data_IF_294468549085
#
_entry.id   IF_294468549085
#
_cell.length_a   1.000
_cell.length_b   1.000
_cell.length_c   1.000
_cell.angle_alpha   90.00
_cell.angle_beta   90.00
_cell.angle_gamma   90.00
#
_symmetry.space_group_name_H-M   'P 1'
#
loop_
_entity.id
_entity.type
_entity.pdbx_description
1 polymer ?
#
# COMPACT_ATOMS: atom_id res chain seq x y z
N UNK A 1 -47.15 -38.75 -19.82
CA UNK A 1 -47.94 -37.87 -19.13
C UNK A 1 -46.86 -36.93 -18.24
N UNK A 2 -46.67 -36.10 -18.06
CA UNK A 2 -45.88 -35.02 -17.75
C UNK A 2 -45.21 -34.88 -16.69
N UNK A 3 -43.89 -34.42 -16.73
CA UNK A 3 -42.72 -34.55 -15.42
C UNK A 3 -42.70 -33.05 -14.69
N UNK A 4 -43.65 -31.91 -15.52
CA UNK A 4 -43.51 -30.48 -15.24
C UNK A 4 -44.16 -30.02 -14.40
N UNK A 5 -44.87 -30.75 -13.40
CA UNK A 5 -45.95 -30.61 -12.70
C UNK A 5 -45.51 -30.66 -11.37
N UNK A 6 -44.30 -30.91 -10.95
CA UNK A 6 -43.56 -30.34 -9.62
C UNK A 6 -42.86 -29.35 -9.50
N UNK A 7 -42.71 -27.94 -10.37
CA UNK A 7 -42.25 -26.58 -10.43
C UNK A 7 -43.09 -25.83 -10.34
N UNK A 8 -44.06 -25.80 -8.78
CA UNK A 8 -45.04 -25.06 -8.18
C UNK A 8 -43.46 -23.74 -8.02
N UNK A 9 -43.41 -22.78 -9.27
CA UNK A 9 -42.65 -22.03 -9.08
C UNK A 9 -43.62 -20.52 -8.74
N UNK A 10 -43.86 -20.53 -7.20
CA UNK A 10 -44.45 -19.85 -6.80
C UNK A 10 -44.33 -18.37 -7.23
N UNK A 11 -44.65 -17.69 -7.68
CA UNK A 11 -44.58 -15.54 -8.25
C UNK A 11 -44.30 -15.36 -7.01
N UNK A 12 -42.66 -14.51 -6.98
CA UNK A 12 -42.84 -13.97 -6.08
C UNK A 12 -43.66 -12.72 -5.92
N UNK A 13 -44.34 -11.95 -4.77
CA UNK A 13 -44.70 -11.01 -4.24
C UNK A 13 -44.36 -9.90 -4.93
N UNK A 14 -44.95 -8.72 -5.00
CA UNK A 14 -44.78 -7.61 -5.49
C UNK A 14 -43.16 -7.01 -4.42
N UNK A 15 -43.99 -7.09 -3.29
CA UNK A 15 -43.17 -6.84 -2.04
C UNK A 15 -42.06 -7.41 -2.03
N UNK A 16 -41.64 -9.10 -2.14
CA UNK A 16 -40.50 -10.00 -2.47
C UNK A 16 -39.77 -9.24 -3.46
N UNK A 17 -40.25 -8.62 -4.69
CA UNK A 17 -39.13 -8.76 -5.81
C UNK A 17 -38.49 -7.29 -4.97
N UNK A 18 -39.46 -6.46 -4.64
CA UNK A 18 -38.75 -5.01 -4.33
C UNK A 18 -38.21 -5.31 -3.31
N UNK A 19 -38.06 -6.15 -2.23
CA UNK A 19 -37.35 -6.51 -0.92
C UNK A 19 -35.98 -7.09 -2.34
N UNK A 20 -35.59 -7.85 -2.71
CA UNK A 20 -35.00 -8.65 -3.51
C UNK A 20 -33.55 -7.48 -4.25
N UNK A 21 -34.79 -6.73 -5.02
CA UNK A 21 -33.94 -5.78 -5.56
C UNK A 21 -33.23 -4.51 -4.31
N UNK A 22 -33.97 -4.84 -3.29
CA UNK A 22 -32.91 -3.73 -2.60
C UNK A 22 -31.60 -4.28 -2.04
N UNK A 23 -32.21 -5.84 -1.77
CA UNK A 23 -30.56 -6.26 -1.31
C UNK A 23 -29.92 -6.66 -2.35
N UNK A 24 -30.08 -6.82 -3.28
CA UNK A 24 -29.25 -6.60 -4.63
C UNK A 24 -28.06 -5.48 -4.72
N UNK A 25 -29.29 -4.43 -4.87
CA UNK A 25 -28.32 -3.12 -4.65
C UNK A 25 -27.36 -3.08 -3.26
N UNK A 26 -28.23 -2.92 -1.81
CA UNK A 26 -26.83 -2.91 -1.57
C UNK A 26 -26.01 -3.85 -1.09
N UNK A 27 -26.09 -5.40 -1.76
CA UNK A 27 -25.03 -5.77 -2.08
C UNK A 27 -23.74 -5.37 -3.23
N UNK A 28 -24.49 -4.64 -4.31
CA UNK A 28 -23.35 -3.96 -5.12
C UNK A 28 -22.82 -2.81 -4.66
N UNK A 29 -23.85 -2.00 -3.85
CA UNK A 29 -22.96 -0.80 -3.33
C UNK A 29 -21.53 -1.03 -2.29
N UNK A 30 -22.70 -2.77 -1.49
CA UNK A 30 -20.99 -2.85 -0.54
C UNK A 30 -19.96 -3.62 -1.47
N UNK A 31 -20.18 -4.16 -2.09
CA UNK A 31 -19.24 -4.82 -3.34
C UNK A 31 -18.33 -3.66 -3.83
N UNK A 32 -19.05 -2.59 -4.05
CA UNK A 32 -17.91 -1.31 -5.10
C UNK A 32 -17.47 -0.85 -3.97
N UNK A 33 -17.90 -0.61 -2.33
CA UNK A 33 -17.21 0.06 -1.36
C UNK A 33 -16.18 -0.94 -0.86
N UNK A 34 -16.51 -2.08 -1.16
CA UNK A 34 -15.30 -3.37 -0.40
C UNK A 34 -14.37 -3.16 -1.46
N UNK A 35 -14.34 -3.64 -2.71
CA UNK A 35 -13.23 -3.41 -3.92
C UNK A 35 -12.37 -2.08 -3.75
N UNK A 36 -13.03 -1.03 -3.62
CA UNK A 36 -12.47 0.30 -3.56
C UNK A 36 -11.16 0.52 -1.83
N UNK A 37 -11.63 -0.42 -0.70
CA UNK A 37 -11.21 -0.82 0.61
C UNK A 37 -10.07 -1.66 0.14
N UNK A 38 -10.20 -2.88 -0.37
CA UNK A 38 -9.41 -3.81 -1.02
C UNK A 38 -8.20 -3.32 -1.78
N UNK A 39 -8.67 -2.38 -2.67
CA UNK A 39 -7.53 -1.45 -3.78
C UNK A 39 -6.69 -0.87 -3.04
N UNK A 40 -7.44 0.12 -1.68
CA UNK A 40 -6.39 1.00 -0.88
C UNK A 40 -5.97 0.75 0.13
N UNK A 41 -6.16 -0.40 1.05
CA UNK A 41 -5.25 -1.24 1.90
C UNK A 41 -4.29 -2.07 0.91
N UNK A 42 -4.48 -2.70 -0.27
CA UNK A 42 -3.28 -3.50 -1.15
C UNK A 42 -2.13 -1.85 -0.98
N UNK A 43 -3.23 -0.77 -1.75
CA UNK A 43 -2.22 0.41 -2.16
C UNK A 43 -1.19 1.13 -0.87
N UNK A 44 -2.32 0.91 0.22
CA UNK A 44 -1.61 1.90 1.86
C UNK A 44 -0.62 0.27 2.90
N UNK A 45 -0.33 -0.59 2.34
CA UNK A 45 0.53 -1.70 2.81
C UNK A 45 1.86 -1.94 1.87
N UNK A 46 1.36 -2.34 0.82
CA UNK A 46 2.15 -3.15 -0.09
C UNK A 46 3.15 -1.90 -1.31
N UNK A 47 2.58 -0.52 -1.19
CA UNK A 47 3.10 0.51 -1.85
C UNK A 47 4.40 1.54 -1.07
N UNK A 48 3.28 1.77 -0.08
CA UNK A 48 4.39 2.66 0.83
C UNK A 48 4.65 2.83 1.63
N UNK A 49 4.96 1.11 1.80
CA UNK A 49 6.16 0.70 3.02
C UNK A 49 7.01 0.52 1.76
N UNK A 50 6.77 -0.22 0.99
CA UNK A 50 7.75 -0.67 -0.28
C UNK A 50 8.82 0.64 -0.38
N UNK A 51 8.15 2.02 -0.66
CA UNK A 51 8.83 3.06 -1.27
C UNK A 51 9.64 3.62 0.02
N UNK A 52 9.08 3.80 1.02
CA UNK A 52 9.98 3.84 2.21
C UNK A 52 11.00 3.16 2.13
N UNK A 53 11.20 2.08 2.14
CA UNK A 53 12.18 0.79 2.02
C UNK A 53 13.10 0.92 1.07
N UNK A 54 12.60 1.30 -0.34
CA UNK A 54 13.47 1.94 -1.29
C UNK A 54 14.06 3.07 -1.11
N UNK A 55 13.31 4.27 -0.58
CA UNK A 55 14.26 5.42 -0.33
C UNK A 55 15.60 5.09 0.68
N UNK A 56 15.19 4.08 1.93
CA UNK A 56 16.02 4.03 2.58
C UNK A 56 17.62 3.38 2.03
N UNK A 57 16.95 2.54 1.68
CA UNK A 57 18.08 1.43 0.54
C UNK A 57 18.77 2.65 -0.27
N UNK A 58 18.20 3.59 -1.27
CA UNK A 58 18.93 4.61 -1.91
C UNK A 58 19.97 5.65 -0.77
N UNK A 59 19.49 5.80 -0.18
CA UNK A 59 20.33 6.82 1.21
C UNK A 59 21.55 5.83 1.67
N UNK A 60 21.32 4.37 1.78
CA UNK A 60 22.06 3.85 2.12
C UNK A 60 23.09 3.22 1.15
N UNK A 61 23.08 2.85 -0.14
CA UNK A 61 24.03 2.80 -0.80
C UNK A 61 24.46 4.85 -1.47
N UNK A 62 24.23 5.36 -1.87
CA UNK A 62 24.92 6.86 -1.67
C UNK A 62 25.74 7.08 -0.08
N UNK A 63 25.26 6.61 1.20
CA UNK A 63 26.17 6.48 2.23
C UNK A 63 27.45 5.62 1.60
N UNK A 64 27.42 4.30 1.21
CA UNK A 64 28.43 3.75 0.77
C UNK A 64 29.65 4.12 -0.68
N UNK A 65 28.83 4.59 -1.45
CA UNK A 65 29.49 5.33 -2.30
C UNK A 65 30.33 6.41 -1.74
N UNK A 66 29.83 7.21 -0.98
CA UNK A 66 30.31 8.39 -0.34
C UNK A 66 31.90 7.94 0.27
N UNK A 67 31.42 7.00 1.35
CA UNK A 67 32.62 6.04 2.23
C UNK A 67 33.95 5.30 1.04
N UNK A 68 33.25 4.68 0.28
CA UNK A 68 34.18 4.12 -0.54
C UNK A 68 35.12 5.81 -1.49
N UNK A 69 34.15 6.60 -2.09
CA UNK A 69 35.62 8.08 -1.72
C UNK A 69 36.46 8.53 -0.88
N UNK A 70 35.92 8.71 0.50
CA UNK A 70 36.51 8.77 1.11
C UNK A 70 38.11 7.69 1.21
N UNK A 71 37.61 6.57 1.30
CA UNK A 71 38.66 5.61 1.26
C UNK A 71 39.69 5.96 0.53
N UNK A 72 39.07 6.56 -0.81
CA UNK A 72 40.12 6.67 -1.99
C UNK A 72 41.02 7.69 -1.78
N UNK A 73 40.93 8.74 -0.88
CA UNK A 73 41.66 9.46 -0.46
C UNK A 73 42.51 8.95 0.31
N UNK A 74 42.08 8.15 1.44
CA UNK A 74 43.13 7.48 2.35
C UNK A 74 44.41 6.47 1.57
N UNK A 75 44.32 6.26 0.14
CA UNK A 75 44.96 5.37 -0.47
C UNK A 75 46.33 5.36 0.03
N UNK A 76 47.37 4.53 0.42
CA UNK A 76 48.60 4.25 0.70
C UNK A 76 49.23 4.05 -0.89
N UNK A 77 48.48 3.34 -1.99
CA UNK A 77 49.58 2.98 -3.19
C UNK A 77 48.15 2.57 -4.20
N UNK A 78 48.39 3.21 -5.29
CA UNK A 78 48.30 3.07 -6.58
C UNK A 78 46.96 1.87 -6.79
N UNK A 79 47.43 0.48 -6.56
CA UNK A 79 47.05 -0.74 -6.42
C UNK A 79 45.59 -0.92 -5.34
N UNK A 80 45.57 -0.45 -4.07
CA UNK A 80 45.24 -0.03 -3.22
C UNK A 80 43.96 0.95 -3.59
N UNK A 81 43.99 2.04 -4.50
CA UNK A 81 43.49 3.16 -4.93
C UNK A 81 42.20 2.48 -6.02
N UNK A 82 43.01 1.71 -7.04
CA UNK A 82 42.28 1.61 -8.10
C UNK A 82 40.95 0.09 -7.46
N UNK A 83 41.35 -0.80 -6.94
CA UNK A 83 40.77 -1.33 -6.12
C UNK A 83 39.61 -0.78 -5.19
N UNK A 84 40.02 0.14 -4.64
CA UNK A 84 39.23 0.55 -3.73
C UNK A 84 37.64 1.27 -4.85
N UNK A 85 38.13 2.18 -6.19
CA UNK A 85 37.67 2.87 -7.02
C UNK A 85 36.97 1.72 -8.17
N UNK A 86 37.53 0.85 -8.50
CA UNK A 86 36.86 -0.62 -9.04
C UNK A 86 35.24 -0.48 -9.15
N UNK A 87 34.91 -0.56 -7.72
CA UNK A 87 33.35 -0.67 -7.43
C UNK A 87 32.37 0.77 -7.28
N UNK A 88 33.27 1.40 -8.27
CA UNK A 88 32.07 3.37 -8.05
C UNK A 88 31.03 2.91 -9.08
N UNK A 89 31.99 2.64 -10.13
CA UNK A 89 30.43 2.58 -11.78
C UNK A 89 29.09 1.60 -11.11
N UNK A 90 29.86 0.54 -10.69
CA UNK A 90 28.53 -0.66 -9.84
C UNK A 90 27.61 0.29 -8.92
N UNK A 91 28.23 1.39 -8.23
CA UNK A 91 27.62 1.58 -6.87
C UNK A 91 26.48 2.66 -7.59
N UNK A 92 27.46 3.71 -8.32
CA UNK A 92 26.61 4.35 -8.78
C UNK A 92 25.11 4.25 -9.66
N UNK A 93 25.90 3.08 -10.88
CA UNK A 93 24.97 2.49 -11.41
C UNK A 93 23.44 1.92 -10.91
N UNK A 94 23.73 0.87 -9.56
CA UNK A 94 22.74 0.56 -8.40
C UNK A 94 21.67 1.74 -7.99
N UNK A 95 22.48 3.02 -7.76
CA UNK A 95 21.40 3.94 -7.04
C UNK A 95 20.75 4.36 -8.24
N UNK A 96 21.25 4.87 -8.99
CA UNK A 96 20.40 5.45 -10.18
C UNK A 96 19.11 4.64 -11.16
N UNK A 97 19.95 3.31 -10.85
CA UNK A 97 18.56 1.90 -11.09
C UNK A 97 17.71 2.27 -9.67
N UNK A 98 17.73 2.09 -8.54
CA UNK A 98 16.91 2.15 -7.95
C UNK A 98 16.34 3.14 -7.84
N UNK A 99 16.90 4.93 -7.99
CA UNK A 99 16.09 6.05 -8.27
C UNK A 99 14.80 5.75 -9.57
N UNK A 100 15.09 5.15 -10.40
CA UNK A 100 15.13 4.73 -12.18
C UNK A 100 13.69 3.60 -11.78
N UNK A 101 13.76 2.90 -11.06
CA UNK A 101 12.52 2.00 -10.83
C UNK A 101 11.52 3.15 -9.27
N UNK A 102 12.52 3.83 -8.64
CA UNK A 102 11.21 4.05 -7.61
C UNK A 102 10.48 5.65 -8.57
N UNK A 103 11.26 6.45 -9.60
CA UNK A 103 10.30 7.25 -10.32
C UNK A 103 8.99 6.23 -11.47
N UNK A 104 9.60 5.22 -11.85
CA UNK A 104 8.71 4.41 -12.14
C UNK A 104 6.65 3.70 -11.70
N UNK A 105 7.43 3.51 -10.31
CA UNK A 105 6.19 3.28 -9.35
C UNK A 105 5.37 4.45 -9.35
N UNK A 106 4.18 4.58 -9.45
CA UNK A 106 3.16 5.91 -10.39
C UNK A 106 2.92 6.76 -8.84
N UNK A 107 3.68 7.64 -9.42
CA UNK A 107 3.71 8.78 -8.56
C UNK A 107 2.79 9.54 -8.57
N UNK A 108 2.24 10.04 -6.84
CA UNK A 108 1.07 10.79 -6.49
C UNK A 108 1.76 12.50 -5.91
N UNK A 109 0.48 12.91 -5.71
CA UNK A 109 0.15 14.31 -5.23
C UNK A 109 -0.34 14.33 -3.87
N UNK A 110 0.20 14.63 -2.77
CA UNK A 110 -1.09 14.91 -1.51
C UNK A 110 -1.65 15.94 -1.45
N UNK A 111 -3.10 15.94 -0.71
CA UNK A 111 -3.81 16.75 -0.75
C UNK A 111 -3.00 18.29 -0.29
N UNK A 112 -1.84 18.66 0.54
CA UNK A 112 -1.16 19.16 0.97
C UNK A 112 -0.40 20.08 -0.26
N UNK A 113 -0.58 19.81 -1.68
CA UNK A 113 0.19 20.04 -2.80
C UNK A 113 1.74 19.44 -2.71
N UNK A 114 2.17 18.52 -1.85
CA UNK A 114 3.36 18.07 -2.19
C UNK A 114 3.37 16.79 -3.74
N UNK A 115 4.33 16.78 -3.67
CA UNK A 115 4.54 15.96 -5.54
C UNK A 115 5.62 15.03 -5.23
N UNK A 116 5.58 13.95 -5.39
CA UNK A 116 6.62 12.57 -5.32
C UNK A 116 7.25 12.83 -6.84
N UNK A 117 6.65 13.19 -7.59
CA UNK A 117 7.50 13.51 -9.57
C UNK A 117 8.27 14.90 -9.03
N UNK A 118 8.05 15.99 -7.81
CA UNK A 118 8.58 16.93 -8.22
C UNK A 118 10.03 16.82 -7.17
N UNK A 119 9.57 15.88 -6.37
CA UNK A 119 10.89 15.75 -5.44
C UNK A 119 11.50 14.44 -5.30
N UNK A 120 11.04 13.47 -6.24
CA UNK A 120 12.19 12.74 -7.36
C UNK A 120 12.75 13.34 -8.25
N UNK A 121 12.36 14.63 -8.85
CA UNK A 121 13.38 15.19 -9.37
C UNK A 121 14.17 16.03 -8.35
N UNK A 122 14.28 16.61 -7.46
CA UNK A 122 15.14 17.26 -7.08
C UNK A 122 16.62 16.49 -6.36
N UNK A 123 15.65 15.01 -6.17
CA UNK A 123 17.05 14.05 -5.80
C UNK A 123 17.85 13.60 -6.96
N UNK A 124 17.29 13.24 -7.99
CA UNK A 124 17.96 12.93 -9.28
C UNK A 124 19.06 14.61 -9.99
N UNK A 125 18.57 15.41 -9.66
CA UNK A 125 19.68 16.86 -10.04
C UNK A 125 20.76 16.61 -9.14
N UNK A 126 19.96 16.46 -7.75
CA UNK A 126 21.20 16.12 -6.47
C UNK A 126 22.09 15.55 -6.75
N UNK A 127 22.07 14.16 -7.15
CA UNK A 127 22.81 13.38 -7.10
C UNK A 127 24.02 13.59 -8.23
N UNK A 128 23.22 13.59 -9.39
CA UNK A 128 24.01 14.00 -10.88
C UNK A 128 25.00 14.95 -10.23
N UNK A 129 24.08 16.09 -9.78
CA UNK A 129 25.40 17.11 -9.13
C UNK A 129 26.60 16.69 -8.02
N UNK A 130 26.13 15.31 -6.99
CA UNK A 130 27.03 14.76 -6.14
C UNK A 130 27.99 14.22 -7.32
N UNK A 131 27.29 13.54 -8.18
CA UNK A 131 28.42 12.31 -8.72
C UNK A 131 29.57 13.06 -9.74
N UNK A 132 29.04 13.76 -10.55
CA UNK A 132 30.06 14.86 -10.97
C UNK A 132 31.02 15.46 -9.96
N UNK A 133 30.94 16.18 -9.17
CA UNK A 133 31.96 16.46 -7.78
C UNK A 133 33.05 15.17 -7.52
N UNK A 134 32.05 13.99 -7.30
CA UNK A 134 32.65 12.70 -6.56
C UNK A 134 33.61 11.83 -7.84
N UNK A 135 33.16 12.22 -9.28
CA UNK A 135 33.64 11.71 -10.36
C UNK A 135 35.32 12.66 -10.21
N UNK A 136 35.27 13.86 -10.24
CA UNK A 136 36.31 14.84 -10.47
C UNK A 136 37.14 14.91 -9.50
N UNK A 137 36.94 14.62 -7.85
CA UNK A 137 37.70 13.85 -7.17
C UNK A 137 39.05 12.69 -7.32
N UNK A 138 38.51 11.64 -7.82
CA UNK A 138 38.47 10.72 -8.42
C UNK A 138 39.55 10.22 -9.36
N UNK A 139 39.57 12.05 -10.47
CA UNK A 139 40.27 12.02 -11.02
C UNK A 139 41.53 12.74 -11.29
N UNK A 140 41.56 13.73 -9.99
CA UNK A 140 42.24 14.52 -9.22
C UNK A 140 43.43 13.04 -8.35
N UNK A 141 42.57 12.28 -7.98
CA UNK A 141 43.62 10.89 -7.43
C UNK A 141 43.89 10.44 -8.52
N UNK A 142 43.77 10.18 -9.35
CA UNK A 142 44.19 9.45 -10.35
C UNK A 142 45.45 9.92 -11.15
N UNK A 143 45.35 11.37 -11.84
CA UNK A 143 46.29 12.10 -11.70
C UNK A 143 47.72 12.11 -10.56
N UNK A 144 47.58 12.00 -9.43
CA UNK A 144 48.66 11.75 -7.94
C UNK A 144 49.47 10.67 -8.53
N UNK A 145 48.49 9.38 -9.35
CA UNK A 145 49.65 8.39 -9.62
C UNK A 145 50.30 8.07 -10.98
N UNK A 146 50.49 9.74 -11.66
CA UNK A 146 51.01 9.69 -13.05
C UNK A 146 51.82 10.48 -12.84
N UNK A 147 51.63 11.45 -11.49
CA UNK A 147 52.72 12.69 -11.62
C UNK A 147 54.22 12.64 -11.67
N UNK A 148 54.84 13.79 -11.90
CA UNK A 148 56.35 13.05 -12.48
C UNK A 148 57.42 13.61 -11.39
N UNK A 149 56.50 13.95 -9.66
CA UNK A 149 57.63 14.20 -8.52
C UNK A 149 56.50 13.96 -7.61
N UNK A 150 56.98 13.83 -6.26
CA UNK A 150 56.18 13.81 -5.05
C UNK A 150 55.75 14.75 -4.34
N UNK A 151 56.51 15.69 -4.83
CA UNK A 151 55.67 16.84 -4.75
C UNK A 151 54.20 17.39 -5.00
N UNK A 152 54.42 17.10 -6.76
CA UNK A 152 53.05 17.31 -7.48
C UNK A 152 52.18 16.59 -7.16
N UNK A 153 52.55 15.20 -7.12
CA UNK A 153 51.44 14.21 -6.15
C UNK A 153 50.75 14.62 -4.91
N UNK A 154 51.62 15.30 -3.65
CA UNK A 154 51.14 15.69 -2.81
C UNK A 154 50.26 16.69 -2.93
N UNK A 155 50.34 17.78 -3.84
CA UNK A 155 49.73 18.64 -4.15
C UNK A 155 48.45 18.28 -4.95
N UNK A 156 48.49 17.33 -5.75
CA UNK A 156 47.16 16.72 -6.51
C UNK A 156 46.27 16.12 -5.59
N UNK A 157 47.02 15.37 -4.68
CA UNK A 157 45.83 14.44 -3.10
C UNK A 157 45.30 15.83 -2.37
N UNK A 158 45.98 16.66 -1.90
CA UNK A 158 45.49 17.73 -1.28
C UNK A 158 44.43 18.75 -1.83
N UNK A 159 44.70 19.18 -3.32
CA UNK A 159 43.54 19.63 -4.19
C UNK A 159 42.61 18.30 -3.95
N UNK A 160 42.58 17.04 -3.70
CA UNK A 160 41.54 16.23 -4.25
C UNK A 160 40.66 16.16 -2.81
N UNK A 161 41.25 16.76 -2.05
CA UNK A 161 40.74 16.26 -0.48
C UNK A 161 39.99 17.70 0.07
N UNK A 162 40.75 18.99 -0.61
CA UNK A 162 40.23 20.16 -0.55
C UNK A 162 38.61 20.30 -1.41
N UNK A 163 38.78 19.91 -2.28
CA UNK A 163 37.53 19.18 -3.39
C UNK A 163 36.48 18.40 -2.73
N UNK A 164 36.74 17.29 -2.42
CA UNK A 164 35.94 16.49 -2.01
C UNK A 164 35.50 17.15 -0.58
N UNK A 165 35.96 17.88 0.57
CA UNK A 165 35.58 18.68 1.51
C UNK A 165 34.48 19.80 1.06
N UNK A 166 35.18 20.72 0.52
CA UNK A 166 34.33 22.09 -0.26
C UNK A 166 32.94 22.14 -1.00
N UNK A 167 33.18 20.94 -1.94
CA UNK A 167 32.17 20.58 -2.62
C UNK A 167 31.72 19.41 -2.64
N UNK A 168 32.22 17.89 -2.42
CA UNK A 168 31.37 16.85 -2.55
C UNK A 168 30.73 17.14 -0.58
N UNK A 169 31.53 16.87 0.35
CA UNK A 169 30.51 17.66 1.52
C UNK A 169 29.60 17.95 1.62
N UNK A 170 28.79 19.35 1.22
CA UNK A 170 27.58 20.10 0.57
C UNK A 170 26.89 19.40 -0.56
N UNK A 171 27.46 18.70 -1.56
CA UNK A 171 26.22 18.04 -2.45
C UNK A 171 25.80 16.38 -1.88
N UNK A 172 26.30 15.86 -0.71
CA UNK A 172 25.81 14.89 -0.65
C UNK A 172 25.00 15.18 0.70
N UNK A 173 24.95 16.10 1.41
CA UNK A 173 23.99 16.69 2.06
C UNK A 173 22.94 17.24 1.72
N UNK A 174 22.92 17.83 0.53
CA UNK A 174 21.61 18.42 -1.08
C UNK A 174 20.83 16.92 -1.24
N UNK A 175 21.68 16.07 -1.35
CA UNK A 175 21.12 14.78 -1.61
C UNK A 175 20.13 13.48 -0.28
N UNK A 176 20.68 14.11 1.12
CA UNK A 176 20.25 13.62 1.82
C UNK A 176 19.20 14.38 2.25
N UNK A 177 18.88 15.39 2.20
CA UNK A 177 18.23 16.72 1.54
C UNK A 177 16.73 16.53 1.21
N UNK A 178 17.12 16.06 0.01
CA UNK A 178 16.26 15.61 -1.58
C UNK A 178 15.37 14.52 -0.68
N UNK A 179 15.81 13.43 -0.41
CA UNK A 179 15.62 12.30 -0.12
C UNK A 179 14.50 12.18 1.04
N UNK A 180 14.57 13.29 2.30
CA UNK A 180 14.08 13.66 3.40
C UNK A 180 12.79 14.33 2.51
N UNK A 181 12.76 15.15 1.91
CA UNK A 181 11.70 15.47 1.35
C UNK A 181 10.46 14.87 0.81
N UNK A 182 11.31 14.11 -0.20
CA UNK A 182 10.41 13.36 -0.73
C UNK A 182 10.12 11.88 0.09
N UNK A 183 10.79 11.45 1.33
CA UNK A 183 9.81 10.60 2.40
C UNK A 183 8.92 11.12 2.78
N UNK A 184 9.28 12.65 3.49
CA UNK A 184 8.11 13.44 3.86
C UNK A 184 6.73 13.31 3.06
N UNK A 185 7.28 13.76 1.81
CA UNK A 185 5.64 13.94 0.74
C UNK A 185 5.48 12.22 0.88
N UNK A 186 5.81 11.31 0.77
CA UNK A 186 5.52 10.06 0.73
C UNK A 186 4.88 9.38 2.31
N UNK A 187 5.15 10.31 2.94
CA UNK A 187 4.68 9.67 4.96
C UNK A 187 3.30 10.92 4.56
N UNK A 188 3.38 11.99 3.60
CA UNK A 188 1.93 12.72 3.89
C UNK A 188 0.84 12.25 2.69
N UNK A 189 1.32 11.51 1.59
CA UNK A 189 0.13 10.58 0.82
C UNK A 189 -0.25 9.48 1.15
N UNK A 190 0.39 8.86 2.06
CA UNK A 190 0.29 7.50 2.61
C UNK A 190 -0.94 8.28 3.69
N UNK A 191 -0.85 8.81 4.72
CA UNK A 191 -1.46 9.92 5.35
C UNK A 191 -2.85 10.49 4.31
N UNK A 192 -2.66 10.86 3.51
CA UNK A 192 -3.92 11.09 2.74
C UNK A 192 -4.84 9.97 2.45
N UNK A 193 -4.31 9.18 2.07
CA UNK A 193 -5.00 7.63 1.48
C UNK A 193 -5.61 6.94 2.74
N UNK A 194 -4.96 7.19 4.09
CA UNK A 194 -5.41 6.21 5.15
C UNK A 194 -7.01 7.31 5.71
N UNK A 195 -6.59 8.31 5.59
CA UNK A 195 -7.97 9.05 6.13
C UNK A 195 -8.74 9.16 4.92
N UNK A 196 -8.56 9.21 3.37
CA UNK A 196 -9.46 9.10 2.38
C UNK A 196 -10.17 7.71 2.67
N UNK A 197 -9.66 6.11 2.84
CA UNK A 197 -9.98 4.84 3.49
C UNK A 197 -10.82 4.74 4.44
N UNK A 198 -10.36 5.27 5.80
CA UNK A 198 -11.35 5.77 7.11
C UNK A 198 -12.59 6.43 6.63
N UNK A 199 -12.31 7.76 5.98
CA UNK A 199 -14.23 8.37 6.23
C UNK A 199 -14.95 7.43 5.16
N UNK A 200 -14.44 6.96 3.80
CA UNK A 200 -14.88 5.56 2.61
C UNK A 200 -15.54 4.66 3.78
N UNK A 201 -14.62 4.52 4.73
CA UNK A 201 -15.39 3.09 5.73
C UNK A 201 -16.84 3.42 6.52
N UNK A 202 -16.21 4.42 7.06
CA UNK A 202 -17.50 5.36 7.85
C UNK A 202 -18.45 5.39 7.16
N UNK A 203 -18.44 5.95 5.94
CA UNK A 203 -19.79 6.33 5.10
C UNK A 203 -20.36 5.04 4.38
N UNK A 204 -19.80 4.23 4.37
CA UNK A 204 -20.32 2.69 3.65
C UNK A 204 -20.65 1.96 5.35
N UNK A 205 -20.44 2.16 6.28
CA UNK A 205 -20.90 1.30 7.27
C UNK A 205 -22.05 1.77 7.73
N UNK A 206 -21.99 3.36 7.92
CA UNK A 206 -23.77 4.25 7.59
C UNK A 206 -24.53 3.76 6.97
N UNK A 207 -24.39 3.55 5.62
CA UNK A 207 -25.39 3.14 4.43
C UNK A 207 -25.87 1.79 4.41
N UNK A 208 -24.66 0.61 4.81
CA UNK A 208 -24.83 -0.45 5.40
C UNK A 208 -25.82 -0.80 6.61
N UNK A 209 -25.52 -0.30 7.98
CA UNK A 209 -26.54 0.01 8.73
C UNK A 209 -27.85 0.02 8.75
N UNK A 210 -27.40 1.51 8.27
CA UNK A 210 -29.20 1.76 7.69
C UNK A 210 -29.61 1.35 7.18
N UNK A 211 -29.47 0.80 5.67
CA UNK A 211 -30.16 0.31 4.86
C UNK A 211 -30.54 -1.27 4.89
N UNK A 212 -29.93 -1.85 6.14
CA UNK A 212 -29.86 -3.09 7.03
C UNK A 212 -31.14 -3.34 7.86
N UNK A 213 -31.17 -2.45 8.53
CA UNK A 213 -32.57 -1.51 9.49
C UNK A 213 -33.39 -1.56 8.59
N UNK A 214 -33.46 -0.43 7.54
CA UNK A 214 -34.71 -0.14 6.76
C UNK A 214 -35.45 -1.42 6.11
N UNK A 215 -34.31 -2.27 5.64
CA UNK A 215 -35.01 -3.72 4.88
C UNK A 215 -35.76 -4.60 6.42
N UNK A 216 -34.91 -4.79 7.27
CA UNK A 216 -35.25 -5.67 8.78
C UNK A 216 -37.16 -4.41 8.91
N UNK A 217 -37.32 -3.66 9.04
CA UNK A 217 -38.30 -2.72 9.43
C UNK A 217 -39.56 -3.17 8.05
N UNK A 218 -39.02 -2.81 7.00
CA UNK A 218 -40.02 -3.32 5.37
C UNK A 218 -40.58 -5.18 5.70
N UNK A 219 -39.64 -5.38 5.88
CA UNK A 219 -40.10 -6.91 6.02
C UNK A 219 -41.10 -7.37 7.26
N UNK A 220 -41.08 -6.38 8.23
CA UNK A 220 -41.40 -6.72 9.70
C UNK A 220 -42.98 -6.02 9.59
N UNK A 221 -42.95 -5.22 8.51
CA UNK A 221 -44.07 -4.07 8.43
C UNK A 221 -45.24 -4.84 7.60
N UNK A 222 -44.50 -5.37 6.35
CA UNK A 222 -44.84 -6.02 5.04
C UNK A 222 -45.35 -7.46 5.28
N UNK A 223 -44.69 -8.27 5.75
CA UNK A 223 -44.90 -9.48 6.15
C UNK A 223 -46.42 -9.54 7.48
N UNK A 224 -46.54 -8.50 8.51
CA UNK A 224 -47.53 -8.70 8.96
C UNK A 224 -49.29 -8.67 8.59
N UNK A 225 -49.00 -7.78 6.97
CA UNK A 225 -50.16 -7.90 6.11
C UNK A 225 -50.73 -9.25 5.67
N UNK A 226 -50.15 -10.15 5.68
CA UNK A 226 -50.42 -11.45 4.68
C UNK A 226 -50.32 -12.71 5.67
N UNK A 227 -50.89 -12.82 6.65
CA UNK A 227 -51.51 -14.41 7.04
C UNK A 227 -52.93 -14.53 6.51
N UNK A 228 -52.84 -15.43 5.29
CA UNK A 228 -54.41 -16.40 5.52
C UNK A 228 -54.28 -17.12 6.58
N UNK A 229 -55.74 -16.63 7.04
CA UNK A 229 -56.44 -17.49 8.16
C UNK A 229 -56.25 -18.63 7.22
N UNK A 230 -55.69 -19.72 8.38
CA UNK A 230 -55.85 -21.30 7.82
C UNK A 230 -57.22 -21.90 8.56
N UNK A 231 -58.54 -22.24 7.18
CA UNK A 231 -59.56 -22.41 7.18
C UNK A 231 -59.29 -23.98 7.96
N UNK A 232 -60.02 -24.74 8.98
CA UNK A 232 -60.06 -26.02 9.56
C UNK A 232 -60.57 -26.93 8.80
N UNK A 233 -60.24 -28.03 7.89
CA UNK A 233 -61.21 -29.53 7.38
C UNK A 233 -61.89 -29.96 8.81
N UNK A 234 -63.13 -30.37 8.09
CA UNK A 234 -63.83 -30.95 8.97
C UNK A 234 -63.38 -32.54 8.91
N UNK A 235 -63.38 -32.86 10.51
CA UNK A 235 -62.49 -34.27 10.44
C UNK A 235 -63.93 -35.56 11.01
N UNK A 236 -64.22 -36.30 9.81
CA UNK A 236 -65.32 -37.34 9.93
C UNK A 236 -64.60 -38.71 10.34
N UNK A 237 -66.00 -38.78 11.62
CA UNK A 237 -65.81 -40.60 11.92
C UNK A 237 -64.84 -41.39 12.88
N UNK A 238 -65.40 -41.71 14.24
CA UNK A 238 -64.35 -42.45 14.60
C UNK A 238 -64.74 -42.51 16.02
N UNK A 239 -66.15 -43.22 16.48
CA UNK A 239 -65.92 -43.21 17.29
C UNK A 239 -65.42 -44.46 18.06
N UNK A 240 -64.66 -44.47 19.61
CA UNK A 240 -64.02 -45.45 20.11
C UNK A 240 -65.31 -46.34 21.18
N UNK A 241 -65.67 -47.96 21.17
CA UNK A 241 -66.11 -48.04 21.90
C UNK A 241 -65.97 -48.93 23.30
N UNK A 242 -65.90 -48.64 24.58
CA UNK A 242 -65.70 -49.17 25.78
C UNK A 242 -64.64 -50.55 25.92
N UNK A 243 -64.08 -50.57 27.24
CA UNK A 243 -63.45 -51.56 28.03
C UNK A 243 -62.17 -51.16 28.93
N UNK A 244 -62.09 -51.10 29.90
CA UNK A 244 -61.79 -52.34 30.98
C UNK A 244 -60.16 -52.67 30.71
N UNK A 245 -59.44 -52.56 31.66
CA UNK A 245 -59.45 -52.55 33.12
C UNK A 245 -58.11 -52.28 33.90
N UNK A 246 -57.37 -52.81 34.77
CA UNK A 246 -58.20 -52.69 35.95
C UNK A 246 -56.89 -51.91 37.51
N UNK A 247 -57.22 -51.71 37.92
CA UNK A 247 -56.78 -51.71 40.23
C UNK A 247 -55.14 -51.39 40.14
N UNK A 248 -55.30 -49.79 40.92
CA UNK A 248 -54.12 -50.14 42.04
C UNK A 248 -54.36 -50.81 43.33
N UNK A 249 -54.04 -50.97 44.35
CA UNK A 249 -53.07 -50.75 45.10
C UNK A 249 -51.79 -50.81 45.53
N UNK A 250 -51.06 -50.63 46.91
CA UNK A 250 -51.07 -50.08 48.05
C UNK A 250 -50.04 -49.18 48.91
N UNK A 251 -50.65 -48.18 49.71
CA UNK A 251 -49.48 -48.07 50.75
C UNK A 251 -50.35 -48.85 51.88
N UNK A 252 -49.46 -49.12 52.77
CA UNK A 252 -49.92 -49.49 54.39
C UNK A 252 -50.49 -50.54 54.52
#
# INVERSE_FOLDING_TARGET
>A
MSLASRLKLSFPSTNQLIISILIAGLGWISGQALSRIDQDLRIMYTEYTLGAADLAHISADVIRYRNTIIRSLEAADRKTFERITESLPSQRARIQHAVDRYAAAGLRVSRSGRSEEKDILAVRESLDQYFHVASNTVDLLAQEWNAGTSQEAAELRRKAEIHAADNGGPKVMQVSLALDRLLETVAEVAKDMRDEGTKTIRTTSYWVVGGSFFIAFLNLFLSRAGRPQETPMPRSEGHPRAGSSVNLPHEA
#
